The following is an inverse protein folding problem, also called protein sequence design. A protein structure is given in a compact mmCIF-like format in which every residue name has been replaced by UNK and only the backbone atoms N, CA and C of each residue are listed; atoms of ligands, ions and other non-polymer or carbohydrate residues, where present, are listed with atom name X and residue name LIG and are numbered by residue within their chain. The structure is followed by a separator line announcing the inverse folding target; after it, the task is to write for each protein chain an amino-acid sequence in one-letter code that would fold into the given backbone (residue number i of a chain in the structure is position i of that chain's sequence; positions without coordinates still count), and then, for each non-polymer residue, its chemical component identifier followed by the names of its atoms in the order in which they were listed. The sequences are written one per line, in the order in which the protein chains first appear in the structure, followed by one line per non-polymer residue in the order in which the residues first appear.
data_IF_534481441929
#
_entry.id   IF_534481441929
#
_cell.length_a   1.000
_cell.length_b   1.000
_cell.length_c   1.000
_cell.angle_alpha   90.00
_cell.angle_beta   90.00
_cell.angle_gamma   90.00
#
_symmetry.space_group_name_H-M   'P 1'
#
loop_
_entity.id
_entity.type
_entity.pdbx_description
1 polymer ?
#
# COMPACT_ATOMS: atom_id res chain seq x y z
N UNK A 1 -30.39 4.73 4.90
CA UNK A 1 -29.96 3.24 4.92
C UNK A 1 -28.46 2.74 5.09
N UNK A 2 -28.72 1.78 6.11
CA UNK A 2 -27.43 1.79 6.46
C UNK A 2 -27.29 0.35 5.88
N UNK A 3 -26.34 0.00 4.26
CA UNK A 3 -26.18 -1.18 3.73
C UNK A 3 -25.08 -1.78 5.02
N UNK A 4 -25.32 -2.36 6.07
CA UNK A 4 -24.62 -3.65 6.87
C UNK A 4 -23.49 -4.21 6.10
N UNK A 5 -22.31 -4.27 5.33
CA UNK A 5 -21.48 -4.94 5.22
C UNK A 5 -21.17 -6.13 6.24
N UNK A 6 -21.95 -7.24 5.75
CA UNK A 6 -22.11 -8.48 6.32
C UNK A 6 -20.15 -8.98 6.22
N UNK A 7 -19.68 -8.77 6.84
CA UNK A 7 -18.34 -9.20 7.49
C UNK A 7 -18.14 -10.65 7.56
N UNK A 8 -17.97 -11.46 7.07
CA UNK A 8 -17.43 -13.12 7.14
C UNK A 8 -16.18 -13.09 8.12
N UNK A 9 -16.49 -13.32 9.54
CA UNK A 9 -15.61 -13.01 10.52
C UNK A 9 -14.81 -14.73 10.41
N UNK A 10 -14.00 -15.21 10.08
CA UNK A 10 -12.92 -15.80 9.68
C UNK A 10 -11.90 -15.58 10.86
N UNK A 11 -12.13 -16.03 12.35
CA UNK A 11 -11.06 -16.72 13.80
C UNK A 11 -9.90 -17.19 12.73
N UNK A 12 -9.09 -16.56 12.42
CA UNK A 12 -7.96 -16.78 12.34
C UNK A 12 -6.85 -16.86 12.99
N UNK A 13 -6.40 -17.82 14.21
CA UNK A 13 -5.35 -17.44 15.07
C UNK A 13 -4.03 -17.85 14.07
N UNK A 14 -3.82 -16.40 13.44
CA UNK A 14 -2.59 -16.42 13.11
C UNK A 14 -1.97 -15.77 14.06
N UNK A 15 -0.87 -16.52 14.91
CA UNK A 15 0.49 -15.92 15.24
C UNK A 15 1.49 -17.20 15.03
N UNK A 16 3.01 -16.71 14.65
CA UNK A 16 3.73 -17.99 14.12
C UNK A 16 3.96 -17.74 12.47
N UNK A 17 4.93 -17.53 11.96
CA UNK A 17 5.32 -17.92 10.55
C UNK A 17 5.27 -16.89 9.83
N UNK A 18 4.52 -15.55 9.71
CA UNK A 18 5.37 -14.62 8.99
C UNK A 18 6.64 -14.34 9.65
N UNK A 19 7.59 -15.10 8.60
CA UNK A 19 8.97 -14.84 8.82
C UNK A 19 9.17 -13.30 9.14
N UNK A 20 9.79 -12.64 9.47
CA UNK A 20 10.67 -11.24 9.70
C UNK A 20 10.85 -10.94 8.35
N UNK A 21 10.32 -10.49 7.36
CA UNK A 21 10.78 -10.12 6.24
C UNK A 21 11.38 -8.93 6.18
N UNK A 22 12.68 -8.99 5.94
CA UNK A 22 13.49 -8.15 5.84
C UNK A 22 13.21 -7.04 5.27
N UNK A 23 13.55 -5.83 5.72
CA UNK A 23 12.78 -4.33 4.29
C UNK A 23 14.10 -3.84 3.75
N UNK A 24 14.55 -3.43 2.99
CA UNK A 24 15.40 -2.20 2.36
C UNK A 24 14.75 -1.39 1.47
N UNK A 25 15.05 0.11 1.97
CA UNK A 25 14.14 1.48 1.40
C UNK A 25 16.09 2.37 1.33
N UNK A 26 16.00 2.89 0.15
CA UNK A 26 17.25 3.70 -0.01
C UNK A 26 17.23 5.47 0.64
N UNK A 27 16.24 5.62 1.18
CA UNK A 27 16.01 6.78 1.93
C UNK A 27 15.91 6.74 3.45
N UNK A 28 14.88 5.40 3.55
CA UNK A 28 13.95 5.13 4.45
C UNK A 28 14.23 3.84 5.42
N UNK A 29 13.94 3.56 6.44
CA UNK A 29 14.09 2.19 7.15
C UNK A 29 12.99 1.78 8.11
N UNK A 30 12.72 0.28 7.78
CA UNK A 30 11.70 -0.17 9.14
C UNK A 30 12.41 0.10 10.43
N UNK A 31 11.33 0.07 11.41
CA UNK A 31 11.76 0.45 12.94
C UNK A 31 10.27 -0.15 13.49
N UNK A 32 10.27 -0.63 14.90
CA UNK A 32 9.53 -0.51 15.95
C UNK A 32 8.89 0.53 16.36
N UNK A 33 7.47 1.04 16.34
CA UNK A 33 7.16 2.06 16.84
C UNK A 33 6.36 1.12 18.53
N UNK A 34 7.09 2.01 19.68
CA UNK A 34 6.48 1.54 20.96
C UNK A 34 5.79 2.57 21.35
N UNK A 35 4.81 2.63 22.38
CA UNK A 35 3.49 3.75 23.11
C UNK A 35 2.66 3.15 23.67
N UNK A 36 2.36 3.81 24.88
CA UNK A 36 0.77 3.51 25.54
C UNK A 36 -0.50 4.48 25.20
N UNK A 37 -1.33 4.11 24.45
CA UNK A 37 -2.50 4.90 24.33
C UNK A 37 -3.72 4.89 25.29
N UNK A 38 -4.45 5.24 24.96
CA UNK A 38 -5.84 5.17 25.20
C UNK A 38 -6.97 5.88 24.10
N UNK A 39 -8.26 4.89 24.50
CA UNK A 39 -9.75 4.91 23.40
C UNK A 39 -10.71 4.91 24.60
N UNK A 40 -11.82 5.77 24.16
CA UNK A 40 -12.98 5.77 24.83
C UNK A 40 -14.17 5.26 23.79
N UNK A 41 -14.52 4.33 23.97
CA UNK A 41 -15.72 3.48 23.44
C UNK A 41 -17.39 3.55 23.79
N UNK A 42 -18.03 3.48 23.16
CA UNK A 42 -19.47 3.52 23.29
C UNK A 42 -19.93 1.90 23.77
N UNK A 43 -20.62 2.04 25.26
CA UNK A 43 -20.83 0.74 25.20
C UNK A 43 -21.94 0.54 26.43
N UNK A 44 -22.87 0.02 26.16
CA UNK A 44 -23.71 0.00 27.35
C UNK A 44 -23.01 -1.01 28.52
N UNK A 45 -22.23 -1.89 28.09
CA UNK A 45 -21.82 -3.00 28.98
C UNK A 45 -20.92 -2.96 29.55
N UNK A 46 -20.94 -3.22 31.09
CA UNK A 46 -19.15 -3.14 32.16
C UNK A 46 -18.26 -4.00 31.17
N UNK A 47 -17.26 -3.52 30.53
CA UNK A 47 -16.29 -4.36 29.75
C UNK A 47 -14.94 -4.80 31.14
N UNK A 48 -14.75 -6.23 31.03
CA UNK A 48 -13.66 -6.18 31.76
C UNK A 48 -12.20 -6.76 31.37
N UNK A 49 -11.21 -6.57 31.51
CA UNK A 49 -9.98 -6.17 31.15
C UNK A 49 -9.86 -7.81 30.98
N UNK A 50 -10.20 -8.91 31.75
CA UNK A 50 -10.43 -10.28 31.44
C UNK A 50 -10.93 -10.46 30.05
N UNK A 51 -11.69 -10.18 29.64
CA UNK A 51 -12.50 -10.73 28.57
C UNK A 51 -11.70 -10.15 27.40
N UNK A 52 -11.16 -9.21 27.35
CA UNK A 52 -10.17 -8.34 26.30
C UNK A 52 -8.90 -8.91 25.75
N UNK A 53 -7.98 -9.95 26.76
CA UNK A 53 -7.15 -10.73 26.45
C UNK A 53 -6.63 -11.07 25.02
N UNK A 54 -7.96 -11.65 24.10
CA UNK A 54 -8.00 -11.94 23.03
C UNK A 54 -9.15 -11.40 22.37
N UNK A 55 -9.55 -11.61 20.94
CA UNK A 55 -10.72 -11.04 20.17
C UNK A 55 -11.55 -12.49 20.21
N UNK A 56 -12.85 -12.48 19.83
CA UNK A 56 -13.97 -13.05 19.80
C UNK A 56 -14.83 -12.33 19.53
N UNK A 57 -15.85 -12.82 19.00
CA UNK A 57 -17.01 -12.57 18.07
C UNK A 57 -17.52 -11.51 19.62
N UNK A 58 -17.64 -11.39 20.56
CA UNK A 58 -18.32 -10.74 21.71
C UNK A 58 -18.04 -9.50 21.86
N UNK A 59 -16.30 -9.19 21.51
CA UNK A 59 -15.61 -7.90 21.35
C UNK A 59 -14.75 -7.77 20.55
N UNK A 60 -15.17 -8.26 19.18
CA UNK A 60 -14.65 -7.78 17.83
C UNK A 60 -14.99 -6.37 17.34
N UNK A 61 -16.22 -6.15 17.50
CA UNK A 61 -16.01 -4.55 17.51
C UNK A 61 -15.49 -3.88 18.60
N UNK A 62 -14.93 -4.08 19.45
CA UNK A 62 -13.85 -3.76 20.74
C UNK A 62 -12.71 -3.25 20.07
N UNK A 63 -12.24 -4.37 19.29
CA UNK A 63 -10.97 -4.48 18.61
C UNK A 63 -11.24 -3.96 17.61
N UNK A 64 -11.91 -3.75 16.77
CA UNK A 64 -12.02 -3.31 15.44
C UNK A 64 -11.76 -1.55 15.73
N UNK A 65 -12.69 -0.77 16.74
CA UNK A 65 -11.98 0.89 17.45
C UNK A 65 -10.88 1.00 17.54
N UNK A 66 -10.69 0.38 17.77
CA UNK A 66 -8.91 -0.28 18.38
C UNK A 66 -8.36 0.02 17.52
N UNK A 67 -8.07 -0.91 16.53
CA UNK A 67 -7.60 -0.92 15.17
C UNK A 67 -7.60 0.54 14.04
N UNK A 68 -8.95 1.00 13.81
CA UNK A 68 -9.34 2.31 13.58
C UNK A 68 -8.50 3.21 14.08
N UNK A 69 -8.49 3.42 15.64
CA UNK A 69 -8.07 4.31 16.48
C UNK A 69 -6.66 4.37 15.87
N UNK A 70 -5.84 3.19 15.74
CA UNK A 70 -4.58 3.24 15.57
C UNK A 70 -4.29 3.52 13.90
N UNK A 71 -5.35 3.50 13.32
CA UNK A 71 -4.91 3.74 11.44
C UNK A 71 -4.68 5.29 11.48
N UNK A 72 -5.27 6.11 12.56
CA UNK A 72 -5.02 7.52 12.63
C UNK A 72 -3.58 8.10 12.30
N UNK A 73 -2.80 7.32 12.68
CA UNK A 73 -0.89 6.85 12.45
C UNK A 73 -0.73 7.39 11.21
N UNK A 74 -1.79 6.88 10.38
CA UNK A 74 -1.52 6.80 8.67
C UNK A 74 -1.49 8.57 8.56
N UNK A 75 -2.95 8.97 8.52
CA UNK A 75 -2.55 10.58 8.00
C UNK A 75 -2.04 11.34 9.41
N UNK A 76 -1.17 11.05 10.65
CA UNK A 76 -0.70 11.85 11.42
C UNK A 76 1.30 11.67 10.56
N UNK A 77 1.09 10.27 10.41
CA UNK A 77 2.76 10.79 9.81
C UNK A 77 2.97 11.18 8.51
N UNK A 78 1.90 11.44 7.86
CA UNK A 78 2.15 12.08 6.48
C UNK A 78 1.26 13.40 6.60
N UNK A 79 1.02 13.97 7.69
CA UNK A 79 0.42 15.27 7.74
C UNK A 79 1.61 15.93 7.39
N UNK A 80 1.48 17.55 7.09
CA UNK A 80 2.15 18.15 7.08
C UNK A 80 3.26 19.25 8.56
N UNK A 81 1.75 18.81 9.73
CA UNK A 81 2.49 19.27 10.69
C UNK A 81 3.39 18.55 11.45
N UNK A 82 3.06 16.97 10.73
CA UNK A 82 3.96 16.31 11.38
C UNK A 82 5.39 16.08 11.14
N UNK A 83 5.15 16.69 9.65
CA UNK A 83 6.74 16.86 8.87
C UNK A 83 6.93 17.99 9.38
N UNK A 84 6.51 18.80 9.77
CA UNK A 84 7.21 20.46 10.37
C UNK A 84 7.52 19.97 11.68
N UNK A 85 7.11 19.02 12.36
CA UNK A 85 7.68 19.04 14.05
C UNK A 85 8.86 17.82 14.14
N UNK A 86 8.77 17.07 12.98
CA UNK A 86 9.43 15.90 13.07
C UNK A 86 10.70 16.15 12.33
N UNK A 87 10.82 16.48 11.33
CA UNK A 87 11.60 17.18 9.93
C UNK A 87 11.40 15.74 9.17
N UNK A 88 10.89 15.26 9.09
CA UNK A 88 10.23 13.79 8.30
C UNK A 88 9.56 13.11 8.30
N UNK A 89 8.95 12.65 6.84
CA UNK A 89 7.16 11.81 6.91
C UNK A 89 7.67 10.08 7.68
N UNK A 90 6.65 9.72 7.68
CA UNK A 90 6.31 8.02 7.89
C UNK A 90 5.52 7.53 7.66
N UNK A 91 5.05 6.18 8.13
CA UNK A 91 4.08 5.45 7.42
C UNK A 91 4.12 4.02 8.39
N UNK A 92 2.76 3.35 8.99
CA UNK A 92 2.35 2.59 9.31
C UNK A 92 2.66 2.05 8.70
N UNK A 93 3.10 0.88 9.25
CA UNK A 93 3.13 -1.00 9.02
C UNK A 93 1.94 -1.40 8.94
N UNK A 94 2.15 -2.62 8.04
CA UNK A 94 0.73 -3.64 8.69
C UNK A 94 0.39 -4.37 10.00
N UNK A 95 -0.48 -4.87 11.02
CA UNK A 95 -0.75 -5.35 11.73
C UNK A 95 -0.24 -4.63 13.25
N UNK A 96 -0.27 -3.40 13.36
CA UNK A 96 -0.19 -2.89 15.00
C UNK A 96 -0.64 -4.07 15.82
N UNK A 97 0.06 -4.42 17.01
CA UNK A 97 -0.34 -5.55 18.21
C UNK A 97 -0.71 -4.73 19.07
N UNK A 98 -1.97 -4.72 19.94
CA UNK A 98 -1.86 -3.99 21.14
C UNK A 98 -2.40 -5.14 22.12
N UNK A 99 -1.85 -4.35 23.63
CA UNK A 99 -2.41 -5.48 24.64
C UNK A 99 -3.55 -3.85 25.50
N UNK A 100 -4.71 -4.16 25.71
CA UNK A 100 -5.23 -3.91 26.97
C UNK A 100 -4.68 -3.83 28.67
N UNK A 101 -4.40 -2.94 29.05
CA UNK A 101 -3.57 -2.76 30.43
C UNK A 101 -4.66 -2.10 31.48
N UNK A 102 -5.50 -1.55 31.23
CA UNK A 102 -6.88 -0.80 32.23
C UNK A 102 -8.08 -0.99 31.22
N UNK A 103 -8.92 -1.12 32.26
CA UNK A 103 -10.55 -0.48 32.00
C UNK A 103 -11.16 0.55 32.61
N UNK A 104 -11.39 1.43 32.55
CA UNK A 104 -12.48 2.32 33.06
C UNK A 104 -13.47 2.33 32.72
N UNK A 105 -15.11 1.98 33.14
CA UNK A 105 -16.07 2.05 32.96
C UNK A 105 -16.85 3.14 33.65
N UNK A 106 -17.35 3.60 32.51
CA UNK A 106 -18.52 4.26 33.04
C UNK A 106 -19.99 4.57 32.86
N UNK A 107 -20.69 5.43 32.76
CA UNK A 107 -22.12 5.28 32.44
C UNK A 107 -22.20 5.52 30.73
N UNK A 108 -22.69 4.64 29.81
CA UNK A 108 -22.79 4.47 28.44
C UNK A 108 -20.98 4.95 28.02
N UNK A 109 -20.03 4.68 28.22
CA UNK A 109 -18.55 4.31 27.87
C UNK A 109 -17.74 3.82 28.89
N UNK A 110 -16.99 3.33 27.86
CA UNK A 110 -15.80 3.03 28.85
C UNK A 110 -14.50 3.27 28.36
N UNK A 111 -13.61 3.71 28.93
CA UNK A 111 -11.81 4.11 28.28
C UNK A 111 -11.28 2.74 28.42
N UNK A 112 -9.94 2.72 27.61
CA UNK A 112 -9.58 1.75 27.49
C UNK A 112 -7.54 2.05 26.82
N UNK A 113 -7.04 1.55 28.44
CA UNK A 113 -5.91 1.83 27.99
C UNK A 113 -5.04 0.76 27.40
N UNK A 114 -4.33 0.62 26.53
CA UNK A 114 -3.21 0.25 26.33
C UNK A 114 -1.50 0.65 25.81
N UNK A 115 -1.17 -0.86 25.88
CA UNK A 115 0.40 -0.61 24.85
C UNK A 115 0.15 -0.86 23.42
N UNK A 116 0.94 -0.17 22.78
CA UNK A 116 0.35 -0.20 21.08
C UNK A 116 2.35 -0.87 20.69
N UNK A 117 2.28 -1.61 19.88
CA UNK A 117 3.94 -2.27 19.33
C UNK A 117 3.47 -2.71 17.60
N UNK A 118 4.22 -2.10 17.06
CA UNK A 118 4.17 -2.54 15.46
C UNK A 118 5.06 -2.03 14.62
N UNK A 119 5.57 -2.44 13.66
CA UNK A 119 6.43 -1.99 12.62
C UNK A 119 6.08 -0.76 11.63
N UNK A 120 6.77 0.08 11.84
CA UNK A 120 6.82 1.26 10.59
C UNK A 120 8.00 1.71 9.96
N UNK A 121 7.25 2.71 9.12
CA UNK A 121 8.97 2.62 8.02
C UNK A 121 8.73 4.28 8.18
N UNK A 122 10.17 4.82 8.29
CA UNK A 122 10.53 5.66 8.36
C UNK A 122 11.62 6.89 7.77
N UNK A 123 11.53 7.68 7.28
CA UNK A 123 12.92 8.44 6.50
C UNK A 123 14.08 8.07 7.38
N UNK A 124 15.40 7.65 7.39
CA UNK A 124 16.48 7.19 8.17
C UNK A 124 16.84 8.51 9.02
N UNK A 125 16.65 9.86 8.81
CA UNK A 125 17.14 11.05 9.30
C UNK A 125 16.18 10.94 10.79
N UNK A 126 15.09 10.48 11.17
CA UNK A 126 14.38 10.58 12.64
C UNK A 126 15.43 10.33 13.04
N UNK A 127 16.16 9.12 12.86
CA UNK A 127 17.11 8.53 13.87
C UNK A 127 18.54 9.12 14.18
N UNK A 128 18.75 10.59 13.63
CA UNK A 128 20.25 11.27 13.73
C UNK A 128 21.06 10.55 13.98
N UNK A 129 21.43 9.26 13.03
CA UNK A 129 22.28 8.63 13.35
C UNK A 129 22.45 7.46 14.57
N UNK A 130 21.55 7.33 15.59
CA UNK A 130 21.41 6.43 16.56
C UNK A 130 20.47 5.24 15.83
N UNK A 131 20.04 4.16 16.69
CA UNK A 131 19.24 3.41 16.32
C UNK A 131 17.79 3.41 17.21
N UNK A 132 17.73 4.61 17.67
CA UNK A 132 16.40 4.56 18.47
C UNK A 132 16.26 6.39 18.41
N UNK A 133 14.79 6.59 18.10
CA UNK A 133 14.25 7.79 18.14
C UNK A 133 13.09 8.47 19.14
N UNK A 134 12.69 9.58 19.16
CA UNK A 134 11.13 9.39 19.92
C UNK A 134 10.51 10.80 18.93
N UNK A 135 9.30 10.25 18.92
CA UNK A 135 8.02 10.98 17.82
C UNK A 135 6.95 11.21 18.59
N UNK A 136 6.25 12.21 18.26
CA UNK A 136 5.02 12.42 18.97
C UNK A 136 3.85 12.01 18.20
N UNK A 137 2.71 11.21 18.81
CA UNK A 137 1.54 10.33 18.20
C UNK A 137 0.90 11.35 19.16
N UNK A 138 -0.38 11.76 18.14
CA UNK A 138 -1.52 12.21 18.03
C UNK A 138 -2.63 11.55 17.84
N UNK A 139 -3.77 10.74 18.65
CA UNK A 139 -4.52 9.94 17.98
C UNK A 139 -5.84 10.41 18.92
N UNK A 140 -6.72 10.52 18.24
CA UNK A 140 -8.82 10.70 18.30
C UNK A 140 -8.80 9.57 19.72
N UNK A 141 -9.06 10.44 20.96
CA UNK A 141 -9.71 10.04 21.84
C UNK A 141 -11.11 8.72 22.09
N UNK A 142 -11.57 9.54 20.68
CA UNK A 142 -13.27 8.93 20.75
C UNK A 142 -13.25 9.44 19.05
N UNK A 143 -13.41 8.49 18.13
CA UNK A 143 -13.34 8.44 17.30
C UNK A 143 -14.68 9.81 16.48
N UNK A 144 -16.18 9.20 16.26
CA UNK A 144 -17.39 10.02 16.11
C UNK A 144 -16.84 11.06 16.78
N UNK A 145 -16.38 11.38 18.35
CA UNK A 145 -16.57 12.93 18.81
C UNK A 145 -15.93 13.93 18.09
N UNK A 146 -14.59 13.02 18.15
CA UNK A 146 -13.50 14.30 17.17
C UNK A 146 -13.40 14.40 16.13
N UNK A 147 -14.10 13.79 14.90
CA UNK A 147 -14.72 13.88 13.70
C UNK A 147 -15.74 15.34 13.79
N UNK A 148 -16.94 14.61 15.07
CA UNK A 148 -17.97 16.26 15.08
C UNK A 148 -16.87 17.46 15.86
N UNK A 149 -16.42 17.27 16.02
CA UNK A 149 -15.81 18.17 17.02
C UNK A 149 -14.61 19.20 15.69
N UNK A 150 -14.14 18.74 14.75
CA UNK A 150 -13.62 18.90 13.86
C UNK A 150 -14.23 19.91 12.42
N UNK A 151 -15.38 19.79 12.48
CA UNK A 151 -16.67 20.46 11.25
C UNK A 151 -16.93 21.63 11.95
N UNK A 152 -16.56 22.39 11.53
CA UNK A 152 -17.12 24.18 11.03
C UNK A 152 -17.71 24.31 9.75
N UNK A 153 -19.05 24.82 10.04
CA UNK A 153 -19.53 25.05 8.60
C UNK A 153 -19.86 24.11 7.86
N UNK A 154 -19.91 22.99 8.01
CA UNK A 154 -20.23 21.87 7.44
C UNK A 154 -18.90 21.01 6.90
N UNK A 155 -17.85 22.01 7.21
CA UNK A 155 -16.83 20.99 6.76
C UNK A 155 -15.67 20.65 7.55
N UNK A 156 -14.82 19.42 7.84
CA UNK A 156 -13.88 19.30 8.80
C UNK A 156 -12.41 19.74 8.74
N UNK A 157 -12.03 20.85 9.57
CA UNK A 157 -11.10 21.48 8.89
C UNK A 157 -9.91 20.62 9.79
N UNK A 158 -9.57 19.73 10.37
CA UNK A 158 -8.55 18.77 10.19
C UNK A 158 -8.17 17.44 9.38
N UNK A 159 -8.35 17.84 8.75
CA UNK A 159 -8.60 17.27 7.57
C UNK A 159 -8.25 17.49 5.94
N UNK A 160 -8.06 17.09 4.77
CA UNK A 160 -8.35 17.70 3.52
C UNK A 160 -9.39 17.63 3.24
N UNK A 161 -10.06 18.93 2.65
CA UNK A 161 -11.22 19.62 2.35
C UNK A 161 -12.03 18.33 1.22
N UNK A 162 -11.41 17.52 0.41
CA UNK A 162 -11.79 16.73 -0.39
C UNK A 162 -12.12 15.37 0.21
N UNK A 163 -11.55 14.65 1.36
CA UNK A 163 -11.64 13.32 2.19
C UNK A 163 -12.37 14.28 3.62
N UNK A 164 -13.37 14.85 3.59
CA UNK A 164 -14.22 15.25 4.80
C UNK A 164 -15.24 13.92 5.13
N UNK A 165 -15.51 12.51 5.13
CA UNK A 165 -16.18 12.10 5.45
C UNK A 165 -15.63 11.26 6.49
N UNK A 166 -16.43 10.54 7.34
CA UNK A 166 -15.93 9.99 8.88
C UNK A 166 -14.77 8.69 8.42
N UNK A 167 -14.94 7.84 7.14
CA UNK A 167 -14.39 6.83 6.87
C UNK A 167 -13.29 7.13 6.33
N UNK A 168 -13.06 8.34 6.11
CA UNK A 168 -11.84 9.21 5.03
C UNK A 168 -11.00 9.75 5.70
N UNK A 169 -11.21 10.56 6.96
CA UNK A 169 -10.57 11.31 7.91
C UNK A 169 -9.60 10.93 8.49
N UNK A 170 -9.27 9.26 8.95
CA UNK A 170 -8.15 8.90 9.16
C UNK A 170 -6.65 9.30 8.37
N UNK A 171 -7.61 9.19 7.53
CA UNK A 171 -6.35 9.29 6.25
C UNK A 171 -5.24 10.12 6.26
N UNK A 172 -6.39 11.44 6.03
CA UNK A 172 -5.43 12.69 6.08
C UNK A 172 -6.00 13.48 7.69
N UNK A 173 -5.69 12.61 8.14
CA UNK A 173 -5.86 12.98 9.71
C UNK A 173 -4.63 14.53 10.07
N UNK A 174 -4.61 15.39 10.24
CA UNK A 174 -3.68 17.11 10.92
C UNK A 174 -4.73 17.75 11.94
N UNK A 175 -4.42 17.66 13.16
CA UNK A 175 -4.86 18.14 14.16
C UNK A 175 -4.17 19.57 14.37
N UNK A 176 -3.01 19.52 13.95
CA UNK A 176 -2.56 20.83 14.22
C UNK A 176 -2.29 21.82 13.22
N UNK A 177 -2.72 22.13 11.85
CA UNK A 177 -3.08 22.60 10.74
C UNK A 177 -4.20 23.79 11.42
N UNK A 178 -3.47 25.34 10.91
CA UNK A 178 -4.06 26.04 11.71
C UNK A 178 -5.53 26.58 11.74
N UNK A 179 -6.16 26.32 11.26
CA UNK A 179 -7.71 26.30 11.28
C UNK A 179 -8.39 25.07 11.59
N UNK A 180 -7.71 24.18 12.11
CA UNK A 180 -8.30 23.11 12.84
C UNK A 180 -8.52 23.24 14.22
N UNK A 181 -9.86 23.12 14.81
CA UNK A 181 -10.35 23.48 15.95
C UNK A 181 -9.80 22.68 16.75
N UNK A 182 -9.10 21.59 17.04
CA UNK A 182 -8.72 20.52 17.66
C UNK A 182 -7.44 20.91 18.40
N UNK A 183 -6.33 21.91 17.27
CA UNK A 183 -5.51 22.29 17.54
C UNK A 183 -5.29 22.95 19.41
N UNK A 184 -4.42 22.18 19.78
CA UNK A 184 -4.03 22.20 21.55
C UNK A 184 -4.94 21.36 21.92
N UNK A 185 -5.96 20.79 22.10
CA UNK A 185 -6.98 20.05 22.48
C UNK A 185 -6.76 19.14 23.11
N UNK A 186 -6.67 18.46 24.83
CA UNK A 186 -5.83 17.80 25.71
C UNK A 186 -6.97 17.06 26.38
N UNK A 187 -8.49 17.43 26.22
CA UNK A 187 -9.16 16.39 26.33
C UNK A 187 -9.59 15.13 25.81
N UNK A 188 -9.71 15.83 23.86
CA UNK A 188 -10.32 14.65 22.89
C UNK A 188 -8.96 13.94 22.53
N UNK A 189 -7.70 14.64 22.35
CA UNK A 189 -6.99 14.17 21.51
C UNK A 189 -5.93 13.45 22.75
N UNK A 190 -5.40 12.01 22.37
CA UNK A 190 -4.75 11.40 23.12
C UNK A 190 -2.81 11.80 22.61
N UNK A 191 -2.64 12.63 23.22
CA UNK A 191 -1.05 13.01 22.91
C UNK A 191 -0.08 12.38 23.36
N UNK A 192 0.58 11.61 23.07
CA UNK A 192 1.73 10.68 23.63
C UNK A 192 3.32 10.56 23.19
N UNK A 193 4.07 9.88 23.74
CA UNK A 193 5.41 9.74 22.85
C UNK A 193 5.45 8.42 22.29
N UNK A 194 5.71 8.30 21.23
CA UNK A 194 6.30 7.35 20.59
C UNK A 194 7.84 6.77 20.34
N UNK A 195 8.27 5.68 21.00
CA UNK A 195 9.61 5.17 21.10
C UNK A 195 9.87 4.42 19.83
N UNK A 196 10.51 4.56 18.58
CA UNK A 196 11.26 4.06 17.38
C UNK A 196 12.12 3.38 17.83
N UNK A 197 12.23 2.15 17.69
CA UNK A 197 13.53 1.21 17.80
C UNK A 197 14.29 0.71 16.14
N UNK A 198 15.19 0.92 15.21
CA UNK A 198 15.37 0.31 14.10
C UNK A 198 15.35 -1.07 14.16
N UNK A 199 14.97 -2.07 12.75
CA UNK A 199 15.03 -2.69 12.94
C UNK A 199 15.85 -4.01 11.56
N UNK A 200 16.93 -4.51 11.98
CA UNK A 200 17.85 -4.59 10.84
C UNK A 200 17.24 -5.52 9.53
N UNK A 201 17.74 -3.99 8.72
CA UNK A 201 17.35 -4.48 6.84
C UNK A 201 18.07 -5.00 6.36
N UNK A 202 17.63 -5.44 5.26
CA UNK A 202 18.60 -6.33 3.78
C UNK A 202 19.92 -4.87 4.01
N UNK A 203 21.03 -4.83 3.28
CA UNK A 203 21.90 -3.78 2.98
C UNK A 203 22.27 -4.41 2.11
N UNK A 204 22.59 -5.80 0.66
CA UNK A 204 23.07 -5.56 -0.36
C UNK A 204 21.91 -6.55 -0.66
N UNK A 205 20.96 -6.76 -1.38
CA UNK A 205 20.54 -8.00 -2.45
C UNK A 205 19.63 -7.53 -3.83
N UNK A 206 19.56 -8.51 -4.55
CA UNK A 206 19.20 -8.50 -6.06
C UNK A 206 18.07 -9.15 -6.16
N UNK A 207 17.27 -8.39 -7.30
CA UNK A 207 16.22 -9.41 -7.81
C UNK A 207 16.84 -10.97 -7.71
N UNK A 208 16.44 -12.27 -8.13
CA UNK A 208 16.50 -13.72 -8.76
C UNK A 208 16.71 -13.61 -9.62
N UNK A 209 17.77 -12.80 -10.58
CA UNK A 209 18.27 -12.68 -12.48
C UNK A 209 18.20 -13.82 -12.73
N UNK A 210 18.55 -14.89 -12.45
CA UNK A 210 18.64 -16.04 -13.11
C UNK A 210 17.72 -16.99 -12.48
N UNK A 211 16.46 -16.68 -12.40
CA UNK A 211 15.43 -17.26 -12.25
C UNK A 211 14.64 -16.41 -13.29
N UNK A 212 14.44 -15.18 -13.43
CA UNK A 212 14.19 -14.22 -14.25
C UNK A 212 14.45 -14.25 -16.16
N UNK A 213 16.04 -14.31 -16.34
CA UNK A 213 17.03 -14.27 -17.63
C UNK A 213 16.95 -15.23 -17.71
N UNK A 214 16.83 -16.66 -17.60
CA UNK A 214 17.44 -18.01 -18.31
C UNK A 214 15.75 -18.56 -18.83
N UNK A 215 14.77 -17.79 -19.14
CA UNK A 215 13.80 -18.45 -19.28
C UNK A 215 13.56 -17.46 -20.86
N UNK A 216 13.20 -17.75 -21.95
CA UNK A 216 12.95 -17.53 -23.24
C UNK A 216 12.33 -16.32 -23.49
N UNK A 217 11.23 -15.95 -22.65
CA UNK A 217 10.70 -14.80 -22.58
C UNK A 217 10.20 -14.37 -21.05
N UNK A 218 10.88 -12.70 -20.94
CA UNK A 218 10.64 -12.32 -19.45
C UNK A 218 8.96 -11.70 -19.64
N UNK A 219 8.15 -12.18 -18.83
CA UNK A 219 6.96 -11.95 -19.18
C UNK A 219 6.90 -10.63 -17.93
N UNK A 220 6.56 -9.68 -18.27
CA UNK A 220 6.05 -8.31 -17.19
C UNK A 220 4.60 -7.47 -17.75
N UNK A 221 3.83 -7.47 -16.46
CA UNK A 221 2.16 -6.97 -16.86
C UNK A 221 2.70 -5.87 -15.93
N UNK A 222 1.80 -3.95 -16.46
CA UNK A 222 1.75 -3.28 -15.84
C UNK A 222 0.18 -3.18 -16.39
N UNK A 223 -0.19 -2.55 -14.37
CA UNK A 223 -2.03 -2.22 -14.73
C UNK A 223 -1.94 -1.02 -14.36
N UNK A 224 -2.37 -0.31 -15.51
CA UNK A 224 -2.50 1.48 -15.03
C UNK A 224 -4.31 1.34 -14.54
N UNK A 225 -4.78 2.34 -13.59
CA UNK A 225 -5.61 2.94 -13.47
C UNK A 225 -6.38 3.70 -13.86
N UNK A 226 -7.61 4.59 -13.94
CA UNK A 226 -7.91 5.57 -14.24
C UNK A 226 -7.75 6.56 -12.95
N UNK A 227 -8.16 7.82 -12.97
CA UNK A 227 -7.34 8.04 -12.02
C UNK A 227 -9.45 9.34 -11.67
N UNK A 228 -9.87 9.98 -12.21
CA UNK A 228 -11.30 9.96 -12.03
C UNK A 228 -12.34 9.72 -11.18
N UNK A 229 -13.08 10.05 -10.36
CA UNK A 229 -13.72 8.88 -9.29
C UNK A 229 -15.26 8.72 -10.24
N UNK A 230 -15.60 9.04 -11.60
CA UNK A 230 -16.38 8.09 -11.96
C UNK A 230 -15.81 7.91 -13.42
N UNK A 231 -15.66 6.47 -13.88
CA UNK A 231 -15.31 5.81 -14.63
C UNK A 231 -16.51 5.29 -15.74
N UNK A 232 -16.36 6.01 -16.97
CA UNK A 232 -17.56 5.58 -17.77
C UNK A 232 -17.42 3.77 -18.23
N UNK A 233 -18.09 3.47 -18.20
CA UNK A 233 -18.06 2.19 -18.52
C UNK A 233 -17.71 1.43 -20.86
N UNK A 234 -18.26 2.66 -21.22
CA UNK A 234 -18.02 3.02 -22.67
C UNK A 234 -17.26 4.19 -23.18
N UNK A 235 -17.18 5.41 -22.15
CA UNK A 235 -16.83 6.47 -22.93
C UNK A 235 -15.22 6.60 -21.91
N UNK A 236 -14.10 7.07 -23.26
CA UNK A 236 -12.63 7.13 -22.64
C UNK A 236 -12.35 8.73 -22.26
N UNK A 237 -12.29 8.86 -20.81
CA UNK A 237 -11.67 10.19 -20.41
C UNK A 237 -10.86 10.61 -20.82
N UNK A 238 -9.76 11.38 -22.13
CA UNK A 238 -8.70 11.53 -22.67
C UNK A 238 -7.87 12.28 -21.93
N UNK A 239 -8.53 13.45 -20.81
CA UNK A 239 -7.92 13.85 -20.06
C UNK A 239 -7.95 13.71 -19.04
N UNK A 240 -8.14 11.99 -18.42
CA UNK A 240 -7.98 11.45 -17.41
C UNK A 240 -6.12 11.18 -16.95
N UNK A 241 -5.42 11.83 -15.91
CA UNK A 241 -4.32 11.84 -15.63
C UNK A 241 -3.83 9.65 -16.11
N UNK A 242 -4.57 9.14 -15.51
CA UNK A 242 -4.35 7.78 -15.63
C UNK A 242 -4.51 7.12 -17.46
N UNK A 243 -4.97 7.62 -18.24
CA UNK A 243 -5.03 7.76 -19.66
C UNK A 243 -3.97 8.14 -20.25
N UNK A 244 -3.36 9.65 -19.62
CA UNK A 244 -2.17 10.50 -20.33
C UNK A 244 -1.11 9.48 -19.36
N UNK A 245 -0.56 8.67 -18.85
CA UNK A 245 0.01 8.06 -18.15
C UNK A 245 0.34 6.67 -18.86
N UNK A 246 -0.78 5.85 -18.71
CA UNK A 246 -0.67 4.36 -20.27
C UNK A 246 -0.37 5.31 -21.35
N UNK A 247 -0.89 6.44 -21.42
CA UNK A 247 -0.15 6.83 -23.46
C UNK A 247 1.67 7.29 -22.68
N UNK A 248 1.68 7.85 -21.99
CA UNK A 248 3.25 8.21 -21.77
C UNK A 248 4.54 6.98 -21.79
N UNK A 249 3.61 5.75 -21.46
CA UNK A 249 4.21 4.54 -20.89
C UNK A 249 4.73 3.96 -21.90
N UNK A 250 3.56 3.33 -22.40
CA UNK A 250 3.73 3.37 -24.49
C UNK A 250 4.63 3.70 -25.15
N UNK A 251 5.07 5.19 -24.93
CA UNK A 251 5.70 6.30 -26.00
C UNK A 251 6.78 6.11 -25.80
N UNK A 252 7.03 5.60 -24.07
CA UNK A 252 8.44 6.03 -24.06
C UNK A 252 9.06 3.99 -24.05
N UNK A 253 8.40 3.31 -23.96
CA UNK A 253 8.79 1.81 -24.06
C UNK A 253 8.76 1.82 -25.58
N UNK A 254 8.13 2.28 -26.93
CA UNK A 254 8.15 2.51 -28.14
C UNK A 254 9.97 3.25 -28.39
N UNK A 255 10.20 4.64 -27.84
CA UNK A 255 11.23 5.14 -27.59
C UNK A 255 12.65 4.12 -27.44
N UNK A 256 12.22 3.09 -26.57
CA UNK A 256 12.73 2.49 -25.82
C UNK A 256 13.46 1.22 -27.01
N UNK A 257 12.94 1.04 -28.64
CA UNK A 257 12.21 -0.03 -28.98
C UNK A 257 11.82 -1.35 -28.94
N UNK A 258 10.60 -1.19 -28.21
CA UNK A 258 9.75 -1.85 -28.22
C UNK A 258 8.85 -2.09 -29.24
N UNK A 259 8.66 -3.40 -29.67
CA UNK A 259 7.45 -3.00 -31.50
C UNK A 259 5.81 -3.20 -30.07
N UNK A 260 4.80 -2.58 -30.50
CA UNK A 260 3.57 -3.10 -30.18
C UNK A 260 3.30 -4.43 -31.07
N UNK A 261 2.84 -5.45 -30.54
CA UNK A 261 2.49 -6.62 -30.92
C UNK A 261 1.70 -7.16 -31.31
N UNK A 262 0.71 -6.92 -30.48
CA UNK A 262 -0.99 -6.72 -30.08
C UNK A 262 -1.56 -5.70 -29.29
N UNK A 263 -2.75 -5.10 -29.88
CA UNK A 263 -3.81 -4.75 -28.88
C UNK A 263 -4.69 -4.54 -28.53
N UNK A 264 -5.65 -4.22 -27.81
CA UNK A 264 -7.21 -4.25 -27.74
C UNK A 264 -7.56 -2.82 -26.86
N UNK A 265 -8.47 -1.96 -27.85
CA UNK A 265 -8.89 -0.68 -27.68
C UNK A 265 -10.34 -0.28 -27.58
N UNK A 266 -10.81 0.27 -26.15
CA UNK A 266 -11.74 0.41 -25.84
C UNK A 266 -12.69 -0.82 -26.18
N UNK A 267 -12.16 -1.83 -24.70
CA UNK A 267 -12.46 -3.18 -25.06
C UNK A 267 -13.45 -3.21 -23.46
N UNK A 268 -14.42 -3.86 -23.49
CA UNK A 268 -14.57 -4.55 -21.81
C UNK A 268 -15.01 -6.06 -22.42
N UNK A 269 -15.02 -6.84 -20.70
CA UNK A 269 -15.73 -8.35 -20.59
C UNK A 269 -16.70 -8.37 -19.34
N UNK A 270 -17.82 -8.74 -20.64
CA UNK A 270 -19.30 -9.21 -19.66
C UNK A 270 -18.90 -9.98 -18.80
N UNK A 271 -20.00 -10.32 -17.85
CA UNK A 271 -19.81 -11.45 -16.22
C UNK A 271 -19.64 -12.77 -17.20
N UNK A 272 -20.28 -12.57 -18.58
CA UNK A 272 -20.29 -13.80 -18.94
C UNK A 272 -19.04 -14.16 -20.05
N UNK A 273 -17.56 -13.45 -20.08
CA UNK A 273 -16.53 -13.53 -21.08
C UNK A 273 -16.91 -13.04 -21.82
N UNK A 274 -17.82 -12.40 -23.00
CA UNK A 274 -18.11 -11.67 -23.61
C UNK A 274 -17.02 -10.48 -23.56
N UNK A 275 -15.94 -9.75 -24.99
CA UNK A 275 -15.52 -9.07 -25.40
C UNK A 275 -16.95 -7.99 -25.92
N UNK A 276 -16.81 -6.81 -25.27
CA UNK A 276 -18.28 -5.83 -25.86
C UNK A 276 -16.95 -4.67 -25.97
N UNK A 277 -17.74 -3.60 -26.93
CA UNK A 277 -16.91 -1.96 -26.67
C UNK A 277 -17.18 -1.94 -24.78
N UNK A 278 -15.98 -0.78 -24.70
CA UNK A 278 -15.84 -0.51 -23.64
C UNK A 278 -14.77 0.53 -23.15
N UNK A 279 -14.36 0.90 -22.06
CA UNK A 279 -12.91 2.18 -21.87
C UNK A 279 -11.51 1.46 -21.97
N UNK A 280 -11.74 0.47 -21.88
CA UNK A 280 -10.09 -0.16 -21.51
C UNK A 280 -9.59 -0.13 -22.25
N UNK A 281 -8.06 -0.14 -22.34
CA UNK A 281 -6.97 -0.76 -23.30
C UNK A 281 -6.14 -1.60 -22.30
N UNK A 282 -5.54 -2.41 -23.61
CA UNK A 282 -4.16 -3.39 -23.24
C UNK A 282 -3.30 -3.42 -24.47
N UNK A 283 -2.28 -3.60 -24.50
CA UNK A 283 -1.29 -3.41 -25.49
C UNK A 283 -0.39 -3.97 -25.12
N UNK A 284 0.45 -4.90 -26.04
CA UNK A 284 1.59 -5.83 -25.65
C UNK A 284 2.71 -5.84 -26.49
N UNK A 285 3.99 -5.47 -25.96
CA UNK A 285 4.77 -4.67 -26.71
C UNK A 285 5.87 -5.95 -26.26
N UNK A 286 7.11 -6.16 -27.27
CA UNK A 286 7.87 -6.89 -27.47
C UNK A 286 8.95 -6.01 -27.76
N UNK A 287 10.65 -6.46 -27.07
CA UNK A 287 11.64 -6.35 -27.51
C UNK A 287 12.67 -7.61 -27.24
N UNK A 288 13.37 -8.29 -28.44
CA UNK A 288 14.49 -9.37 -28.32
C UNK A 288 15.46 -8.34 -27.70
N UNK A 289 16.27 -9.65 -26.68
CA UNK A 289 17.98 -8.68 -25.81
C UNK A 289 18.50 -9.20 -25.52
N UNK A 290 19.81 -9.29 -25.27
CA UNK A 290 20.41 -9.87 -25.04
C UNK A 290 21.21 -9.72 -23.29
N UNK A 291 20.52 -10.09 -22.23
CA UNK A 291 20.44 -10.11 -21.15
C UNK A 291 22.30 -9.91 -20.44
N UNK A 292 22.47 -9.55 -18.81
CA UNK A 292 23.72 -9.56 -19.33
C UNK A 292 24.51 -10.74 -18.18
N UNK A 293 23.37 -12.30 -18.11
CA UNK A 293 23.75 -13.29 -18.57
C UNK A 293 24.15 -14.16 -19.40
N UNK A 294 24.09 -13.78 -20.20
CA UNK A 294 24.54 -13.82 -22.19
C UNK A 294 23.34 -14.73 -22.74
N UNK A 295 22.08 -14.61 -21.76
CA UNK A 295 20.36 -15.51 -22.53
C UNK A 295 20.51 -14.57 -23.61
N UNK A 296 19.96 -14.75 -25.00
CA UNK A 296 18.57 -13.67 -25.49
C UNK A 296 17.48 -14.17 -25.17
N UNK A 297 16.71 -13.15 -24.60
CA UNK A 297 15.29 -13.57 -24.03
C UNK A 297 14.54 -12.31 -24.81
N UNK A 298 13.27 -13.21 -24.82
CA UNK A 298 12.39 -11.75 -25.14
C UNK A 298 11.51 -11.01 -24.03
N UNK A 299 11.87 -9.85 -24.14
CA UNK A 299 11.19 -8.74 -23.02
C UNK A 299 9.13 -8.70 -23.79
N UNK A 300 8.66 -9.47 -22.86
CA UNK A 300 6.99 -8.88 -23.09
C UNK A 300 6.56 -7.97 -22.13
N UNK A 301 5.96 -7.05 -22.78
CA UNK A 301 5.21 -6.02 -21.78
C UNK A 301 3.73 -6.07 -22.20
N UNK A 302 3.31 -6.39 -21.30
CA UNK A 302 1.31 -6.40 -21.63
C UNK A 302 1.23 -4.89 -20.35
N UNK A 303 0.79 -3.94 -20.94
CA UNK A 303 0.12 -2.56 -20.27
C UNK A 303 -1.31 -2.72 -20.68
N UNK A 304 -1.75 -2.32 -19.47
CA UNK A 304 -3.37 -2.21 -19.52
C UNK A 304 -4.23 -0.98 -19.17
N UNK A 305 -5.05 -0.52 -19.02
CA UNK A 305 -5.53 0.53 -18.54
C UNK A 305 -6.90 0.24 -18.33
N UNK A 306 -7.69 0.46 -17.11
CA UNK A 306 -8.98 0.39 -16.61
C UNK A 306 -9.43 0.97 -15.51
N UNK A 307 -10.80 0.31 -14.92
CA UNK A 307 -10.89 0.80 -13.99
C UNK A 307 -10.29 -0.36 -12.84
N UNK A 308 -10.15 0.33 -11.81
CA UNK A 308 -9.18 -0.40 -10.93
C UNK A 308 -9.73 -0.39 -9.51
N UNK A 309 -11.04 0.50 -9.41
CA UNK A 309 -11.58 0.49 -8.45
C UNK A 309 -12.35 -1.26 -7.84
N UNK A 310 -12.34 -1.00 -6.87
CA UNK A 310 -12.96 -2.90 -6.06
C UNK A 310 -14.74 -2.64 -6.59
N UNK A 311 -15.10 -1.46 -6.41
CA UNK A 311 -16.32 -1.21 -7.05
C UNK A 311 -16.81 -1.23 -8.22
N UNK A 312 -15.57 -1.16 -8.94
CA UNK A 312 -16.25 -1.23 -10.38
C UNK A 312 -17.39 -1.57 -10.82
N UNK A 313 -17.70 -1.07 -11.74
CA UNK A 313 -19.11 -1.96 -12.72
C UNK A 313 -18.64 -2.41 -13.52
N UNK A 314 -17.34 -2.62 -13.96
CA UNK A 314 -16.32 -3.13 -15.15
C UNK A 314 -15.60 -4.54 -14.54
N UNK A 315 -16.06 -5.90 -14.87
CA UNK A 315 -14.93 -6.86 -14.16
C UNK A 315 -13.59 -7.07 -14.99
N UNK A 316 -13.40 -6.38 -15.73
CA UNK A 316 -12.20 -6.25 -16.98
C UNK A 316 -10.95 -6.08 -15.79
N UNK A 317 -10.78 -5.49 -15.57
CA UNK A 317 -9.59 -5.43 -14.69
C UNK A 317 -9.57 -6.82 -13.60
N UNK A 318 -10.48 -7.10 -13.04
CA UNK A 318 -10.62 -8.13 -12.09
C UNK A 318 -10.21 -9.43 -13.14
N UNK A 319 -10.76 -9.64 -14.30
CA UNK A 319 -10.45 -10.93 -15.19
C UNK A 319 -9.17 -10.37 -15.25
N UNK A 320 -8.22 -9.61 -15.81
CA UNK A 320 -6.88 -9.19 -16.09
C UNK A 320 -5.78 -9.06 -14.89
N UNK A 321 -5.88 -8.97 -13.58
CA UNK A 321 -5.65 -9.02 -12.62
C UNK A 321 -5.39 -10.24 -12.29
N UNK A 322 -5.87 -11.33 -12.18
CA UNK A 322 -5.59 -12.98 -11.77
C UNK A 322 -4.67 -13.09 -12.60
N UNK A 323 -4.41 -13.41 -13.92
CA UNK A 323 -3.18 -13.86 -14.64
C UNK A 323 -2.17 -13.57 -14.53
N UNK A 324 -2.86 -11.65 -14.59
CA UNK A 324 -0.94 -10.94 -14.05
C UNK A 324 -0.54 -11.55 -12.76
N UNK A 325 -1.34 -11.89 -11.39
CA UNK A 325 -1.00 -12.61 -10.19
C UNK A 325 -0.54 -13.75 -10.56
N UNK A 326 -0.57 -14.44 -11.72
CA UNK A 326 -0.46 -16.67 -11.51
C UNK A 326 0.92 -16.17 -12.39
N UNK A 327 0.78 -15.10 -13.66
CA UNK A 327 1.14 -15.57 -14.73
C UNK A 327 2.57 -14.70 -15.14
N UNK A 328 2.71 -13.72 -14.59
CA UNK A 328 3.39 -12.45 -14.84
C UNK A 328 4.95 -13.03 -14.21
N UNK A 329 5.88 -12.73 -14.20
CA UNK A 329 7.37 -12.31 -13.86
C UNK A 329 7.46 -11.21 -13.13
N UNK A 330 7.07 -9.98 -13.63
CA UNK A 330 6.78 -8.91 -13.03
C UNK A 330 5.44 -8.24 -12.63
N UNK A 331 5.07 -7.73 -12.07
CA UNK A 331 3.79 -7.15 -12.31
C UNK A 331 3.84 -5.37 -11.53
N UNK A 332 3.70 -4.62 -12.23
CA UNK A 332 3.42 -3.20 -12.21
C UNK A 332 2.14 -3.43 -11.86
N UNK A 333 1.43 -2.44 -10.51
CA UNK A 333 0.06 -1.74 -10.54
C UNK A 333 0.70 -0.24 -10.48
N UNK A 334 -0.15 0.68 -10.96
CA UNK A 334 -0.25 2.28 -11.08
C UNK A 334 -1.48 2.70 -10.96
N UNK A 335 -2.06 2.82 -10.05
CA UNK A 335 -3.59 2.63 -9.79
C UNK A 335 -4.25 3.36 -8.31
N UNK A 336 -5.21 3.47 -8.35
CA UNK A 336 -5.75 3.96 -6.65
C UNK A 336 -4.89 2.97 -6.17
N UNK A 337 -4.70 3.25 -4.56
CA UNK A 337 -4.34 2.24 -4.06
C UNK A 337 -6.09 1.04 -3.14
N UNK A 338 -6.80 2.69 -3.20
CA UNK A 338 -8.72 1.76 -2.51
C UNK A 338 -8.36 1.52 -1.20
N UNK A 339 -7.01 1.50 -0.44
CA UNK A 339 -6.81 1.27 0.75
C UNK A 339 -6.48 -0.02 0.94
N UNK A 340 -5.94 -0.56 0.33
CA UNK A 340 -5.48 -2.33 0.22
C UNK A 340 -6.95 -3.08 -0.39
N UNK A 341 -7.79 -2.56 -0.95
CA UNK A 341 -9.04 -3.41 -0.98
C UNK A 341 -9.31 -3.72 -2.71
N UNK A 342 -8.65 -2.80 -3.43
CA UNK A 342 -8.25 -3.36 -5.44
C UNK A 342 -7.64 -3.70 -5.82
N UNK A 343 -7.11 -4.41 -4.63
CA UNK A 343 -6.04 -6.08 -4.98
C UNK A 343 -6.22 -6.90 -4.23
N UNK A 344 -6.67 -7.10 -2.96
CA UNK A 344 -7.13 -7.93 -2.17
C UNK A 344 -7.79 -9.16 -3.02
N UNK A 345 -7.07 -9.80 -2.35
CA UNK A 345 -7.38 -11.47 -2.71
C UNK A 345 -9.28 -11.94 -2.16
N UNK A 346 -9.40 -10.93 -1.59
CA UNK A 346 -11.17 -11.20 -0.53
C UNK A 346 -12.20 -11.14 -1.60
N UNK A 347 -11.52 -10.59 -2.46
CA UNK A 347 -12.60 -10.13 -3.53
C UNK A 347 -12.06 -10.60 -5.00
N UNK A 348 -11.07 -11.12 -4.92
CA UNK A 348 -11.35 -12.66 -6.45
C UNK A 348 -11.43 -13.79 -5.72
N UNK A 349 -12.94 -14.28 -6.21
CA UNK A 349 -13.53 -15.72 -5.97
C UNK A 349 -12.68 -16.50 -6.57
N UNK A 350 -12.18 -17.39 -5.74
CA UNK A 350 -11.65 -18.87 -6.43
C UNK A 350 -10.22 -18.89 -6.93
N UNK A 351 -9.42 -17.64 -6.46
CA UNK A 351 -7.98 -17.37 -6.46
C UNK A 351 -7.61 -18.39 -5.84
N UNK A 352 -6.30 -18.93 -6.43
CA UNK A 352 -5.14 -19.97 -5.60
C UNK A 352 -3.93 -19.07 -5.93
N UNK A 353 -3.15 -18.22 -5.24
CA UNK A 353 -2.29 -17.46 -5.26
C UNK A 353 -1.15 -19.07 -5.63
N UNK A 354 -0.76 -19.68 -6.45
CA UNK A 354 0.18 -20.96 -6.44
C UNK A 354 0.99 -20.38 -7.58
N UNK A 355 1.99 -20.32 -7.19
CA UNK A 355 3.33 -20.03 -7.62
C UNK A 355 4.21 -20.47 -7.37
N UNK A 356 4.73 -21.67 -7.19
CA UNK A 356 5.56 -22.45 -6.78
C UNK A 356 6.22 -22.64 -7.52
N UNK A 357 7.64 -22.74 -6.48
CA UNK A 357 8.95 -22.67 -7.98
C UNK A 357 9.15 -21.46 -9.14
N UNK A 358 8.10 -20.61 -9.05
CA UNK A 358 8.16 -19.11 -10.12
C UNK A 358 8.82 -18.41 -9.18
N UNK A 359 9.73 -17.42 -9.27
CA UNK A 359 10.04 -16.02 -8.54
C UNK A 359 9.20 -15.05 -9.27
N UNK A 360 8.79 -14.25 -8.63
CA UNK A 360 7.61 -13.23 -9.15
C UNK A 360 8.69 -11.65 -8.50
N UNK A 361 8.17 -10.42 -9.13
CA UNK A 361 8.66 -9.43 -8.54
C UNK A 361 7.38 -8.25 -8.73
N UNK A 362 7.07 -7.43 -7.61
CA UNK A 362 5.73 -6.66 -7.69
C UNK A 362 6.19 -5.13 -7.49
N UNK A 363 5.67 -4.47 -8.19
CA UNK A 363 6.20 -2.82 -7.64
C UNK A 363 4.61 -2.28 -7.73
N UNK A 364 3.70 -2.20 -6.24
CA UNK A 364 2.52 -1.43 -6.08
C UNK A 364 2.76 0.21 -5.62
N UNK A 365 2.60 0.38 -7.27
CA UNK A 365 2.70 2.29 -7.44
C UNK A 365 1.40 3.09 -6.93
N UNK A 366 1.42 2.57 -5.70
CA UNK A 366 -0.18 3.72 -5.32
C UNK A 366 0.27 4.01 -3.70
N UNK A 367 -1.14 5.34 -3.50
CA UNK A 367 -0.96 5.87 -2.67
C UNK A 367 -0.64 4.89 -1.50
N UNK A 368 0.25 5.09 -0.23
CA UNK A 368 0.38 4.59 1.24
C UNK A 368 -0.13 2.40 0.42
N UNK A 369 0.62 2.29 -0.48
CA UNK A 369 0.57 0.55 -0.19
C UNK A 369 1.56 -0.05 0.50
N UNK A 370 2.28 0.72 1.06
CA UNK A 370 3.15 -0.38 2.30
C UNK A 370 2.62 -1.06 3.50
N UNK A 371 1.28 -0.14 4.00
CA UNK A 371 0.39 -0.53 4.69
C UNK A 371 -0.42 -1.76 4.56
N UNK A 372 -0.79 -2.28 3.28
CA UNK A 372 -1.80 -2.81 2.80
C UNK A 372 -1.51 -4.00 2.25
N UNK A 373 -0.11 -4.21 1.21
CA UNK A 373 -0.17 -4.90 0.26
C UNK A 373 1.38 -6.00 0.27
N UNK A 374 1.71 -5.87 1.86
CA UNK A 374 3.10 -6.75 2.06
C UNK A 374 2.16 -8.33 2.47
N UNK A 375 1.62 -8.08 3.83
CA UNK A 375 1.68 -9.23 4.70
C UNK A 375 0.49 -9.78 3.87
N UNK A 376 -0.92 -9.50 2.89
CA UNK A 376 -1.78 -9.90 2.91
C UNK A 376 -1.30 -11.01 1.43
N UNK A 377 -0.32 -10.53 0.50
CA UNK A 377 0.48 -11.13 -0.11
C UNK A 377 1.48 -12.31 -0.04
N UNK A 378 1.94 -12.23 1.26
CA UNK A 378 2.94 -13.27 1.89
C UNK A 378 1.88 -14.31 2.65
N UNK A 379 0.75 -13.63 3.08
CA UNK A 379 -0.05 -14.89 4.32
C UNK A 379 -0.98 -15.48 3.06
N UNK A 380 -1.34 -15.21 2.26
CA UNK A 380 -1.97 -16.03 0.72
C UNK A 380 -1.03 -17.07 -0.18
N UNK A 381 0.26 -17.08 -0.07
CA UNK A 381 1.49 -16.99 -1.25
C UNK A 381 1.50 -18.68 -0.14
N UNK A 382 1.99 -19.77 -0.71
CA UNK A 382 2.63 -21.02 -0.19
C UNK A 382 4.00 -20.71 -0.03
N UNK A 383 4.20 -21.01 1.36
CA UNK A 383 5.98 -20.74 1.62
C UNK A 383 6.28 -18.94 1.44
N UNK A 384 5.39 -18.13 2.15
CA UNK A 384 5.53 -16.87 2.37
C UNK A 384 6.04 -15.82 1.94
N UNK A 385 7.05 -14.95 2.14
CA UNK A 385 7.68 -14.01 0.93
C UNK A 385 8.65 -14.77 0.34
N UNK A 386 8.90 -16.63 0.25
CA UNK A 386 9.29 -16.88 -0.24
C UNK A 386 9.12 -16.91 -1.96
N UNK A 387 10.14 -15.97 -2.98
CA UNK A 387 10.35 -16.17 -4.05
C UNK A 387 9.62 -15.29 -4.32
N UNK A 388 8.94 -14.33 -3.54
CA UNK A 388 8.14 -12.94 -4.34
C UNK A 388 8.95 -11.99 -3.28
N UNK A 389 8.83 -11.12 -4.07
CA UNK A 389 9.06 -9.33 -3.83
C UNK A 389 8.87 -8.24 -4.38
N UNK A 390 8.35 -7.53 -3.37
CA UNK A 390 7.17 -6.68 -3.57
C UNK A 390 7.50 -5.36 -3.07
N UNK A 391 7.48 -4.14 -4.04
CA UNK A 391 8.13 -3.16 -3.75
C UNK A 391 7.06 -1.79 -3.40
N UNK A 392 6.82 -1.54 -2.56
CA UNK A 392 5.43 -0.24 -2.24
C UNK A 392 6.25 0.70 -1.42
N UNK A 393 5.28 1.29 -2.25
CA UNK A 393 5.57 3.46 -1.56
C UNK A 393 4.88 2.98 0.14
N UNK A 394 5.53 3.78 0.93
CA UNK A 394 4.75 4.31 1.91
C UNK A 394 3.57 5.60 1.99
N UNK A 395 4.23 6.54 1.33
CA UNK A 395 3.56 7.88 1.11
C UNK A 395 2.50 7.77 -0.16
N UNK A 396 1.89 8.37 -0.48
CA UNK A 396 1.13 8.65 -1.78
C UNK A 396 1.87 9.25 -2.76
N UNK A 397 1.77 8.75 -3.93
CA UNK A 397 2.71 8.64 -5.33
C UNK A 397 1.56 9.43 -6.12
N UNK A 398 2.13 10.13 -6.56
CA UNK A 398 1.27 11.37 -7.96
C UNK A 398 1.43 11.13 -8.96
N UNK A 399 0.60 11.45 -9.72
CA UNK A 399 0.17 10.65 -11.37
C UNK A 399 1.05 11.31 -11.96
N UNK A 400 1.50 12.54 -12.04
CA UNK A 400 3.37 13.39 -12.69
C UNK A 400 4.27 12.26 -12.75
N UNK A 401 4.76 11.66 -11.71
CA UNK A 401 5.10 10.46 -11.49
C UNK A 401 5.06 9.27 -12.03
N UNK A 402 4.24 8.89 -12.25
CA UNK A 402 3.64 7.82 -13.16
C UNK A 402 4.50 6.88 -13.60
N UNK A 403 4.47 7.50 -15.02
CA UNK A 403 5.69 7.16 -16.36
C UNK A 403 6.77 7.26 -15.88
N UNK A 404 7.68 8.22 -15.17
CA UNK A 404 9.20 8.24 -15.27
C UNK A 404 9.13 7.02 -13.50
N UNK A 405 8.40 6.98 -12.57
CA UNK A 405 8.79 5.82 -11.71
C UNK A 405 8.01 3.96 -12.20
N UNK A 406 7.12 4.14 -13.45
CA UNK A 406 7.23 2.51 -14.11
C UNK A 406 8.42 2.41 -15.05
N UNK A 407 9.08 3.44 -15.70
CA UNK A 407 10.19 3.10 -16.22
C UNK A 407 11.27 3.03 -15.46
N UNK A 408 11.74 3.57 -14.32
CA UNK A 408 12.47 3.69 -13.48
C UNK A 408 12.76 2.23 -12.94
N UNK A 409 11.30 1.78 -12.37
CA UNK A 409 11.29 0.32 -12.24
C UNK A 409 11.91 -0.86 -13.00
N UNK A 410 11.42 -0.39 -14.58
CA UNK A 410 11.46 -1.47 -15.36
C UNK A 410 13.25 -1.38 -15.85
N UNK A 411 13.33 0.03 -15.69
CA UNK A 411 14.81 -0.17 -16.09
C UNK A 411 16.03 -1.31 -15.80
N UNK A 412 16.33 -2.13 -15.17
CA UNK A 412 17.13 -3.44 -15.33
C UNK A 412 17.00 -4.15 -16.71
N UNK A 413 15.04 -4.50 -16.65
CA UNK A 413 14.82 -5.83 -17.21
C UNK A 413 14.54 -5.16 -18.34
N UNK A 414 14.61 -3.98 -18.71
CA UNK A 414 14.14 -3.70 -20.38
C UNK A 414 15.84 -3.53 -21.06
N UNK A 415 16.85 -3.31 -19.91
CA UNK A 415 18.28 -2.75 -20.26
C UNK A 415 18.84 -4.50 -20.32
N UNK A 416 18.53 -5.73 -19.79
CA UNK A 416 19.00 -6.97 -19.75
C UNK A 416 20.06 -6.71 -18.57
N UNK A 417 20.17 -5.95 -17.40
CA UNK A 417 21.12 -5.79 -16.64
C UNK A 417 20.82 -6.31 -14.90
N UNK A 418 21.88 -6.20 -14.34
CA UNK A 418 21.99 -7.12 -13.30
C UNK A 418 21.79 -5.99 -11.75
N UNK A 419 20.73 -5.15 -11.43
CA UNK A 419 20.98 -4.09 -10.54
C UNK A 419 20.44 -4.86 -9.33
N UNK A 420 21.04 -4.45 -8.08
CA UNK A 420 20.79 -4.74 -7.13
C UNK A 420 19.51 -3.50 -6.55
N UNK A 421 18.67 -4.23 -5.64
CA UNK A 421 17.46 -3.55 -5.15
C UNK A 421 18.31 -1.85 -4.85
N UNK A 422 19.70 -1.71 -4.20
CA UNK A 422 20.08 -0.64 -3.59
C UNK A 422 20.33 0.09 -4.98
N UNK A 423 20.31 0.27 -6.11
CA UNK A 423 19.98 0.77 -7.31
C UNK A 423 18.98 0.84 -7.86
N UNK A 424 18.15 0.06 -8.11
CA UNK A 424 16.65 0.22 -8.09
C UNK A 424 15.74 1.30 -7.46
N UNK A 425 15.85 0.49 -6.17
CA UNK A 425 14.96 1.97 -5.56
C UNK A 425 16.08 3.19 -4.98
N UNK A 426 16.94 4.06 -5.56
CA UNK A 426 17.74 5.19 -5.62
C UNK A 426 17.20 5.25 -6.81
N UNK A 427 17.11 4.62 -8.38
CA UNK A 427 16.62 5.07 -9.61
C UNK A 427 15.50 5.74 -9.78
N UNK A 428 14.65 5.02 -8.61
CA UNK A 428 12.85 5.02 -8.76
C UNK A 428 12.91 6.14 -7.54
N UNK A 429 13.48 6.69 -6.66
CA UNK A 429 13.81 7.82 -5.76
C UNK A 429 14.24 8.91 -6.64
N UNK A 430 15.27 9.01 -7.63
CA UNK A 430 15.32 9.97 -8.35
C UNK A 430 14.11 10.19 -9.42
N UNK A 431 13.61 9.33 -9.73
CA UNK A 431 12.63 9.52 -10.84
C UNK A 431 11.39 10.06 -10.29
N UNK A 432 11.13 10.43 -8.97
CA UNK A 432 10.39 11.14 -8.39
C UNK A 432 10.33 12.35 -8.55
N UNK A 433 11.46 13.06 -8.95
CA UNK A 433 12.00 14.34 -9.00
C UNK A 433 11.55 15.57 -7.95
N UNK A 434 10.57 16.62 -8.07
CA UNK A 434 10.34 17.33 -7.26
C UNK A 434 9.49 16.74 -6.06
N UNK A 435 8.51 15.95 -6.15
CA UNK A 435 7.46 15.24 -5.47
C UNK A 435 8.25 14.65 -4.15
N UNK A 436 9.60 14.26 -4.30
CA UNK A 436 10.33 14.24 -3.04
C UNK A 436 10.54 12.48 -3.11
N UNK A 437 10.48 12.09 -1.47
CA UNK A 437 10.70 10.68 -1.43
C UNK A 437 9.23 10.13 -1.32
N UNK A 438 8.85 8.68 -1.43
CA UNK A 438 7.41 8.04 -1.73
C UNK A 438 8.25 7.30 -0.12
N UNK A 439 9.23 7.50 0.73
CA UNK A 439 9.53 6.36 1.27
C UNK A 439 9.20 4.86 0.77
N UNK A 440 9.88 4.78 -0.56
CA UNK A 440 9.44 3.26 -1.11
C UNK A 440 10.63 2.15 -1.16
N UNK A 441 10.38 1.23 -0.56
CA UNK A 441 11.11 -0.04 -0.25
C UNK A 441 11.11 -1.38 -0.96
N UNK A 442 11.68 -2.30 -0.36
CA UNK A 442 11.41 -3.81 -0.93
C UNK A 442 10.94 -4.47 0.08
N UNK A 443 10.00 -5.57 0.32
CA UNK A 443 10.07 -6.68 0.92
C UNK A 443 9.66 -7.95 0.64
N UNK A 444 10.81 -9.03 1.34
CA UNK A 444 10.65 -10.16 0.65
C UNK A 444 12.09 -10.74 0.34
N UNK A 445 12.60 -9.90 0.13
CA UNK A 445 14.16 -9.75 -0.49
C UNK A 445 15.22 -10.77 0.25
N UNK A 446 14.97 -11.06 1.89
CA UNK A 446 15.67 -11.65 2.69
C UNK A 446 16.14 -13.11 1.95
N UNK A 447 15.57 -13.64 1.20
CA UNK A 447 15.76 -15.59 0.88
C UNK A 447 16.60 -15.24 -0.45
N UNK A 448 16.37 -13.84 -1.04
CA UNK A 448 17.28 -13.66 -2.67
C UNK A 448 19.00 -14.38 -2.31
N UNK A 449 19.15 -15.42 -2.85
CA UNK A 449 20.60 -15.62 -3.24
C UNK A 449 21.32 -15.47 -4.51
N UNK A 450 20.48 -14.36 -5.59
CA UNK A 450 21.36 -14.12 -6.50
C UNK A 450 22.46 -13.41 -6.44
N UNK A 451 23.95 -13.38 -7.02
CA UNK A 451 24.39 -12.13 -7.09
C UNK A 451 25.37 -12.53 -8.16
N UNK A 452 25.39 -11.28 -9.41
CA UNK A 452 25.67 -11.03 -10.38
C UNK A 452 27.39 -11.62 -10.86
#
# INVERSE_FOLDING_TARGET
MKTSILGLLILLSFNLFAQDAKYFGATNTEAILNFDSRIEIQTSKLLKLANLKKETAQNAEVFEEVREQISFLIGHFSSESFKQEVGVPGVLGENMAFTFTKVDNYTGYAVLHMNVSGKVVFHKDVFKGKSTASIPLRLPLSMSRTYELGIIDGVNLCTDEHYNSLGDFFYFWDIEKEDCPLKGNKTEIVRVKGKLTQVDNTKKTYPEYDKLYKKPVLDIRVLMGYIGDEVSLTEVNYSDDGYKSFKGTIAELENLGFAVTDRKVKFRYTKNDREISGSNYLYVLEKDLKNQLGTVQTVRITVFLGDTDLNSADLTFHKVLIPAYQESDLLVYDGHSGLGANLSFDYLPEFIFDTTGKYQLFFINGCSSYPYYNGQFFRNKEGGSKNIDIITSGLSTYTSTSVSNTIAFLAPFIQGKTWSYQTLLRHMEVSNGDAGTYLTGVNGDEDNIFVP
#
